data_IF_350058447772
#
_entry.id   IF_350058447772
#
_cell.length_a   1.000
_cell.length_b   1.000
_cell.length_c   1.000
_cell.angle_alpha   90.00
_cell.angle_beta   90.00
_cell.angle_gamma   90.00
#
_symmetry.space_group_name_H-M   'P 1'
#
loop_
_entity.id
_entity.type
_entity.pdbx_description
1 polymer ?
#
# COMPACT_ATOMS: atom_id res chain seq x y z
N UNK A 1 -23.63 -24.65 -52.63
CA UNK A 1 -22.78 -24.48 -51.45
C UNK A 1 -23.17 -23.57 -50.19
N UNK A 2 -23.44 -24.18 -48.98
CA UNK A 2 -23.39 -23.19 -48.01
C UNK A 2 -22.08 -23.64 -47.58
N UNK A 3 -21.53 -22.41 -46.92
CA UNK A 3 -20.13 -22.48 -46.24
C UNK A 3 -20.37 -23.14 -44.74
N UNK A 4 -20.01 -24.18 -43.96
CA UNK A 4 -20.32 -24.16 -42.48
C UNK A 4 -18.95 -23.93 -41.75
N UNK A 5 -18.89 -22.93 -41.52
CA UNK A 5 -17.75 -22.36 -40.64
C UNK A 5 -18.06 -22.37 -39.36
N UNK A 6 -17.79 -23.47 -38.26
CA UNK A 6 -17.86 -23.83 -37.27
C UNK A 6 -16.53 -22.89 -36.76
N UNK A 7 -16.80 -22.13 -36.22
CA UNK A 7 -15.89 -21.02 -35.35
C UNK A 7 -15.42 -21.97 -34.11
N UNK A 8 -14.40 -22.97 -34.00
CA UNK A 8 -13.41 -23.27 -33.32
C UNK A 8 -12.55 -22.03 -32.22
N UNK A 9 -13.07 -21.76 -31.02
CA UNK A 9 -12.72 -21.02 -30.24
C UNK A 9 -11.61 -22.02 -29.85
N UNK A 10 -10.54 -21.83 -30.14
CA UNK A 10 -9.59 -21.75 -29.58
C UNK A 10 -9.00 -21.27 -28.18
N UNK A 11 -9.78 -21.02 -27.02
CA UNK A 11 -8.86 -19.97 -26.12
C UNK A 11 -9.12 -21.08 -24.55
N UNK A 12 -9.04 -21.97 -24.43
CA UNK A 12 -9.25 -22.57 -22.93
C UNK A 12 -7.91 -22.97 -22.55
N UNK A 13 -6.98 -22.73 -22.20
CA UNK A 13 -6.15 -23.46 -21.17
C UNK A 13 -6.51 -24.66 -20.63
N UNK A 14 -6.32 -25.85 -20.86
CA UNK A 14 -6.85 -26.96 -20.49
C UNK A 14 -6.06 -27.32 -19.11
N UNK A 15 -6.56 -26.86 -17.86
CA UNK A 15 -6.35 -27.32 -16.64
C UNK A 15 -6.21 -29.05 -16.62
N UNK A 16 -4.91 -29.35 -17.53
CA UNK A 16 -5.15 -30.77 -17.35
C UNK A 16 -3.89 -31.18 -16.52
N UNK A 17 -3.47 -30.98 -15.22
CA UNK A 17 -2.70 -31.71 -14.69
C UNK A 17 -3.01 -31.41 -12.72
N UNK A 18 -3.98 -31.95 -12.13
CA UNK A 18 -4.30 -31.88 -10.77
C UNK A 18 -3.75 -32.28 -10.56
N UNK A 19 -2.17 -32.54 -10.20
CA UNK A 19 -1.55 -33.43 -9.34
C UNK A 19 -1.71 -33.70 -7.97
N UNK A 20 -2.05 -34.68 -7.56
CA UNK A 20 -2.67 -35.07 -6.50
C UNK A 20 -1.35 -34.78 -5.34
N UNK A 21 -1.96 -33.44 -4.99
CA UNK A 21 -0.50 -32.69 -3.90
C UNK A 21 -1.13 -33.97 -2.71
N UNK A 22 -0.58 -34.66 -2.30
CA UNK A 22 -0.72 -34.96 -0.33
C UNK A 22 -1.09 -33.72 0.30
N UNK A 23 -1.81 -33.83 0.56
CA UNK A 23 -2.11 -32.61 1.24
C UNK A 23 -1.89 -32.96 2.86
N UNK A 24 -0.88 -33.07 3.02
CA UNK A 24 -0.08 -32.98 4.47
C UNK A 24 -0.63 -31.82 5.19
N UNK A 25 -1.57 -31.75 6.15
CA UNK A 25 -2.17 -30.62 6.53
C UNK A 25 -1.22 -29.30 7.10
N UNK A 26 -1.40 -28.92 5.51
CA UNK A 26 -0.57 -27.59 5.47
C UNK A 26 -0.73 -26.47 6.79
N UNK A 27 -1.93 -26.84 7.60
CA UNK A 27 -1.80 -25.89 8.59
C UNK A 27 -1.25 -26.38 10.38
N UNK A 28 -1.29 -27.65 10.24
CA UNK A 28 -0.62 -28.34 11.68
C UNK A 28 0.95 -28.10 11.02
N UNK A 29 1.10 -28.75 9.96
CA UNK A 29 2.95 -28.44 9.63
C UNK A 29 3.51 -26.66 9.74
N UNK A 30 2.52 -25.71 9.23
CA UNK A 30 2.54 -24.51 9.39
C UNK A 30 3.00 -23.81 10.66
N UNK A 31 1.78 -24.28 11.89
CA UNK A 31 1.77 -23.79 13.18
C UNK A 31 3.24 -24.23 13.69
N UNK A 32 3.58 -25.22 13.41
CA UNK A 32 5.04 -26.45 13.81
C UNK A 32 6.16 -25.39 13.25
N UNK A 33 5.76 -25.25 12.08
CA UNK A 33 7.14 -24.68 11.61
C UNK A 33 7.09 -23.67 12.31
N UNK A 34 6.16 -22.67 12.28
CA UNK A 34 6.23 -21.26 12.88
C UNK A 34 6.95 -21.01 14.39
N UNK A 35 6.59 -21.83 15.28
CA UNK A 35 6.89 -22.39 16.29
C UNK A 35 8.51 -23.14 16.47
N UNK A 36 8.91 -23.84 15.43
CA UNK A 36 10.37 -24.03 15.34
C UNK A 36 11.24 -22.86 14.87
N UNK A 37 10.70 -21.94 13.59
CA UNK A 37 11.15 -20.54 13.45
C UNK A 37 11.72 -19.61 14.33
N UNK A 38 10.37 -19.36 15.24
CA UNK A 38 10.52 -18.53 16.73
C UNK A 38 12.03 -18.84 17.32
N UNK A 39 12.15 -20.67 17.46
CA UNK A 39 12.48 -21.06 18.59
C UNK A 39 14.24 -20.77 18.03
N UNK A 40 13.90 -21.41 16.52
CA UNK A 40 15.81 -21.10 15.90
C UNK A 40 15.77 -19.91 15.42
N UNK A 41 15.63 -18.84 15.49
CA UNK A 41 15.19 -17.31 14.98
C UNK A 41 15.72 -16.75 16.83
N UNK A 42 15.37 -17.57 17.58
CA UNK A 42 16.19 -16.58 19.00
C UNK A 42 17.70 -17.57 19.58
N UNK A 43 18.42 -16.63 20.00
CA UNK A 43 19.79 -16.79 20.43
C UNK A 43 19.43 -18.87 21.93
N UNK A 44 18.53 -19.05 21.91
CA UNK A 44 18.38 -19.90 22.85
C UNK A 44 18.58 -21.69 22.78
N UNK A 45 18.32 -21.64 21.08
CA UNK A 45 18.65 -22.82 20.71
C UNK A 45 20.51 -23.00 20.11
N UNK A 46 20.83 -21.77 20.14
CA UNK A 46 22.75 -22.23 20.66
C UNK A 46 22.94 -22.15 22.18
N UNK A 47 22.04 -21.76 22.87
CA UNK A 47 22.23 -21.88 24.35
C UNK A 47 22.04 -23.12 24.79
N UNK A 48 21.07 -23.63 24.72
CA UNK A 48 20.81 -25.35 24.84
C UNK A 48 21.47 -26.29 24.10
N UNK A 49 22.09 -25.76 23.22
CA UNK A 49 22.72 -26.79 22.41
C UNK A 49 24.38 -26.82 22.78
N UNK A 50 24.76 -25.28 23.30
CA UNK A 50 26.21 -25.33 23.97
C UNK A 50 26.54 -26.07 25.63
N UNK A 51 24.75 -25.70 26.07
CA UNK A 51 25.05 -27.01 27.61
C UNK A 51 25.14 -28.02 27.36
N UNK A 52 23.71 -28.77 26.17
CA UNK A 52 24.13 -29.77 26.23
C UNK A 52 25.57 -30.43 25.67
N UNK A 53 26.40 -30.13 25.14
CA UNK A 53 27.68 -30.22 24.28
C UNK A 53 29.17 -30.21 25.49
N UNK A 54 28.53 -29.21 26.20
CA UNK A 54 29.13 -29.39 27.77
C UNK A 54 28.90 -30.10 28.97
N UNK A 55 27.72 -30.56 28.98
CA UNK A 55 27.44 -31.57 30.06
C UNK A 55 27.53 -32.82 29.54
N UNK A 56 27.86 -33.53 28.25
CA UNK A 56 27.99 -34.32 27.62
C UNK A 56 29.91 -34.43 27.73
N UNK A 57 30.31 -33.58 27.52
CA UNK A 57 31.79 -33.24 27.59
C UNK A 57 31.83 -33.88 29.25
N UNK A 58 31.32 -33.09 30.05
CA UNK A 58 31.90 -33.79 31.53
C UNK A 58 31.05 -34.66 32.27
N UNK A 59 30.24 -35.31 31.45
CA UNK A 59 30.00 -36.51 32.03
C UNK A 59 30.63 -37.98 31.47
N UNK A 60 31.45 -38.04 30.37
CA UNK A 60 32.22 -38.43 29.21
C UNK A 60 33.65 -38.51 30.83
N UNK A 61 33.97 -37.07 30.93
CA UNK A 61 35.32 -36.90 31.86
C UNK A 61 35.49 -37.58 33.05
N UNK A 62 33.70 -37.22 33.83
CA UNK A 62 33.76 -38.17 34.88
C UNK A 62 33.02 -39.33 34.59
N UNK A 63 33.15 -40.36 33.88
CA UNK A 63 32.50 -41.42 33.70
C UNK A 63 33.97 -41.78 33.51
N UNK A 64 35.12 -41.59 34.04
CA UNK A 64 36.54 -42.30 33.62
C UNK A 64 36.51 -43.94 34.25
N UNK A 65 35.70 -44.29 34.78
CA UNK A 65 35.72 -45.71 35.28
C UNK A 65 35.03 -46.82 33.94
N UNK A 66 34.52 -46.35 33.13
CA UNK A 66 33.97 -46.99 31.97
C UNK A 66 34.06 -46.60 30.56
N UNK A 67 34.83 -45.47 30.61
CA UNK A 67 35.45 -44.72 29.20
C UNK A 67 34.15 -44.91 27.46
N UNK A 68 33.00 -44.91 28.05
CA UNK A 68 31.67 -44.96 27.38
C UNK A 68 32.53 -44.35 25.62
N UNK A 69 33.09 -43.18 26.34
CA UNK A 69 32.87 -42.61 24.08
C UNK A 69 34.73 -41.72 24.44
N UNK A 70 35.88 -42.73 24.48
CA UNK A 70 37.46 -42.19 24.78
C UNK A 70 37.36 -40.68 23.81
N UNK A 71 38.26 -39.82 23.91
CA UNK A 71 38.88 -39.19 23.18
C UNK A 71 39.75 -39.74 22.19
N UNK A 72 39.56 -39.07 20.67
CA UNK A 72 38.55 -37.73 20.56
C UNK A 72 36.44 -37.74 20.30
N UNK A 73 36.09 -38.53 21.28
CA UNK A 73 34.58 -38.23 21.26
C UNK A 73 33.52 -38.88 20.02
N UNK A 74 34.05 -39.95 19.36
CA UNK A 74 33.18 -39.98 18.19
C UNK A 74 31.71 -40.65 18.21
N UNK A 75 31.18 -41.03 19.26
CA UNK A 75 29.85 -40.96 19.46
C UNK A 75 29.33 -39.28 18.85
N UNK A 76 30.04 -38.66 20.07
CA UNK A 76 29.32 -37.50 19.92
C UNK A 76 29.32 -36.69 18.03
N UNK A 77 31.08 -37.02 17.95
CA UNK A 77 31.09 -36.29 16.47
C UNK A 77 30.25 -37.57 15.31
N UNK A 78 29.58 -38.35 15.68
CA UNK A 78 28.56 -39.47 15.12
C UNK A 78 27.46 -38.46 14.75
N UNK A 79 26.72 -38.01 16.22
CA UNK A 79 25.57 -37.73 15.79
C UNK A 79 25.42 -36.01 15.78
N UNK A 80 26.42 -35.83 15.43
CA UNK A 80 26.51 -34.27 15.15
C UNK A 80 26.83 -34.41 13.50
N UNK A 81 27.36 -35.53 12.55
CA UNK A 81 27.63 -35.74 11.60
C UNK A 81 25.67 -36.06 11.08
N UNK A 82 25.07 -36.97 12.04
CA UNK A 82 23.73 -37.26 11.20
C UNK A 82 22.98 -36.16 11.43
N UNK A 83 23.01 -35.07 12.37
CA UNK A 83 22.37 -33.76 12.79
C UNK A 83 22.35 -32.80 11.43
N UNK A 84 23.84 -32.89 11.28
CA UNK A 84 23.90 -32.14 10.06
C UNK A 84 23.47 -32.59 8.66
N UNK A 85 23.38 -34.01 8.44
CA UNK A 85 22.52 -34.54 7.20
C UNK A 85 21.35 -34.50 7.03
N UNK A 86 20.94 -34.46 8.23
CA UNK A 86 19.15 -34.26 8.70
C UNK A 86 19.14 -32.86 8.55
N UNK A 87 19.98 -32.00 8.88
CA UNK A 87 19.19 -30.34 8.36
C UNK A 87 19.49 -29.83 7.27
N UNK A 88 20.06 -30.45 6.23
CA UNK A 88 19.77 -29.75 5.36
C UNK A 88 18.52 -30.12 4.63
N UNK A 89 17.99 -31.78 4.53
CA UNK A 89 16.93 -31.49 3.75
C UNK A 89 15.38 -30.58 4.53
N UNK A 90 15.74 -30.57 6.30
CA UNK A 90 14.46 -30.01 6.43
C UNK A 90 14.83 -28.02 6.30
N UNK A 91 16.15 -28.14 5.96
CA UNK A 91 16.26 -26.71 5.64
C UNK A 91 15.79 -26.37 4.11
N UNK A 92 15.76 -26.98 3.46
CA UNK A 92 15.46 -27.00 1.69
C UNK A 92 13.64 -27.13 2.06
N UNK A 93 13.00 -27.77 2.93
CA UNK A 93 11.84 -27.59 2.83
C UNK A 93 11.11 -26.28 3.24
N UNK A 94 11.74 -26.15 4.57
CA UNK A 94 11.88 -24.74 5.17
C UNK A 94 12.10 -23.60 3.91
N UNK A 95 12.54 -23.79 2.77
CA UNK A 95 13.25 -22.64 2.03
C UNK A 95 12.26 -22.78 0.86
N UNK A 96 11.98 -23.87 0.55
CA UNK A 96 10.81 -23.82 -0.65
C UNK A 96 9.63 -23.81 -0.23
N UNK A 97 9.30 -23.52 1.30
CA UNK A 97 7.77 -22.78 1.75
C UNK A 97 8.13 -21.23 1.65
N UNK A 98 9.55 -20.58 2.26
CA UNK A 98 10.13 -18.83 2.07
C UNK A 98 9.27 -19.14 0.84
N UNK A 99 10.07 -19.74 -0.02
CA UNK A 99 10.13 -19.43 -1.65
C UNK A 99 8.39 -19.42 -2.05
N UNK A 100 8.14 -20.23 -2.08
CA UNK A 100 6.27 -20.18 -1.80
C UNK A 100 5.86 -18.87 -1.71
N UNK A 101 5.85 -18.69 -0.58
CA UNK A 101 5.15 -17.42 0.28
C UNK A 101 5.83 -16.03 -0.14
N UNK A 102 6.58 -16.07 -0.69
CA UNK A 102 7.51 -14.94 -1.36
C UNK A 102 7.31 -14.80 -2.25
N UNK A 103 6.92 -15.51 -3.23
CA UNK A 103 6.34 -15.63 -4.61
C UNK A 103 5.21 -15.31 -4.88
N UNK A 104 4.14 -15.64 -3.81
CA UNK A 104 2.11 -15.21 -3.32
C UNK A 104 2.53 -13.62 -3.19
N UNK A 105 3.80 -13.49 -2.21
CA UNK A 105 3.86 -11.90 -1.77
C UNK A 105 3.96 -10.80 -3.40
N UNK A 106 4.82 -11.20 -3.80
CA UNK A 106 5.56 -10.47 -4.95
C UNK A 106 4.75 -10.61 -5.72
N UNK A 107 3.74 -11.74 -6.07
CA UNK A 107 2.54 -11.57 -7.46
C UNK A 107 1.47 -10.35 -6.88
N UNK A 108 1.19 -10.28 -5.59
CA UNK A 108 -0.14 -9.67 -4.84
C UNK A 108 0.56 -8.09 -4.97
N UNK A 109 1.76 -8.11 -5.23
CA UNK A 109 2.63 -6.10 -5.32
C UNK A 109 2.78 -5.89 -6.35
N UNK A 110 2.83 -7.13 -7.16
CA UNK A 110 3.05 -6.23 -8.72
C UNK A 110 1.50 -6.10 -9.29
N UNK A 111 0.51 -6.90 -8.55
CA UNK A 111 -0.81 -6.30 -8.98
C UNK A 111 -1.21 -5.51 -8.53
N UNK A 112 -1.20 -4.83 -7.27
CA UNK A 112 -1.37 -3.78 -6.96
C UNK A 112 -0.49 -2.49 -7.36
N UNK A 113 0.37 -2.79 -7.48
CA UNK A 113 2.02 -1.71 -8.33
C UNK A 113 0.70 -1.11 -9.82
N UNK A 114 0.47 -2.77 -10.32
CA UNK A 114 -0.76 -2.24 -11.79
C UNK A 114 -2.03 -1.77 -11.07
N UNK A 115 -2.66 -1.86 -10.66
CA UNK A 115 -4.13 -1.14 -9.96
C UNK A 115 -3.50 0.19 -10.05
N UNK A 116 -2.49 0.32 -9.01
CA UNK A 116 -2.38 1.77 -8.65
C UNK A 116 -1.91 2.51 -9.73
N UNK A 117 -1.39 2.03 -10.10
CA UNK A 117 -0.55 3.08 -12.30
C UNK A 117 -2.05 3.39 -13.02
N UNK A 118 -3.02 2.21 -13.04
CA UNK A 118 -4.03 2.26 -13.94
C UNK A 118 -4.98 3.43 -12.92
N UNK A 119 -5.38 3.55 -11.67
CA UNK A 119 -6.08 4.16 -10.99
C UNK A 119 -5.16 5.62 -11.12
N UNK A 120 -3.88 5.94 -11.15
CA UNK A 120 -3.31 7.17 -11.35
C UNK A 120 -3.29 7.77 -13.00
N UNK A 121 -3.00 6.71 -13.59
CA UNK A 121 -3.31 7.25 -15.06
C UNK A 121 -5.11 7.18 -15.87
N UNK A 122 -6.19 7.24 -14.54
CA UNK A 122 -7.33 7.73 -15.09
C UNK A 122 -7.69 8.85 -14.69
N UNK A 123 -7.68 9.39 -13.28
CA UNK A 123 -7.09 10.42 -12.59
C UNK A 123 -6.19 11.27 -13.25
N UNK A 124 -5.16 10.98 -13.51
CA UNK A 124 -4.87 11.90 -14.58
C UNK A 124 -5.47 12.63 -15.91
N UNK A 125 -6.00 11.57 -16.49
CA UNK A 125 -6.83 11.48 -18.09
C UNK A 125 -7.94 12.42 -17.48
N UNK A 126 -8.72 11.78 -16.33
CA UNK A 126 -10.02 12.98 -15.84
C UNK A 126 -9.58 14.21 -15.34
N UNK A 127 -8.23 14.35 -14.26
CA UNK A 127 -7.97 15.87 -14.33
C UNK A 127 -8.09 16.38 -15.61
N UNK A 128 -7.34 15.97 -16.59
CA UNK A 128 -6.25 16.29 -17.75
C UNK A 128 -8.40 16.99 -18.44
N UNK A 129 -9.17 16.07 -18.73
CA UNK A 129 -10.48 16.65 -19.25
C UNK A 129 -11.34 17.57 -18.39
N UNK A 130 -11.36 17.66 -17.36
CA UNK A 130 -11.72 18.38 -16.29
C UNK A 130 -11.17 20.02 -16.55
N UNK A 131 -9.41 19.99 -16.70
CA UNK A 131 -9.14 21.26 -16.88
C UNK A 131 -9.32 21.74 -18.32
N UNK A 132 -9.52 20.85 -19.39
CA UNK A 132 -9.56 21.73 -20.07
C UNK A 132 -11.11 22.25 -20.38
N UNK A 133 -12.49 21.30 -19.54
CA UNK A 133 -13.50 22.20 -19.68
C UNK A 133 -13.37 23.34 -18.68
N UNK A 134 -13.02 23.23 -17.59
CA UNK A 134 -12.73 25.08 -16.55
C UNK A 134 -12.00 25.39 -17.57
N UNK A 135 -11.20 25.26 -18.40
CA UNK A 135 -10.34 26.70 -19.19
C UNK A 135 -11.10 27.16 -20.17
N UNK A 136 -11.90 25.87 -20.88
CA UNK A 136 -13.12 26.46 -21.71
C UNK A 136 -14.21 27.46 -21.12
N UNK A 137 -14.61 27.05 -19.83
CA UNK A 137 -16.25 27.55 -19.40
C UNK A 137 -15.76 29.06 -18.28
N UNK A 138 -14.37 28.81 -18.00
CA UNK A 138 -13.98 30.01 -17.43
C UNK A 138 -13.03 30.99 -18.16
N UNK A 139 -13.30 31.52 -19.15
CA UNK A 139 -12.38 32.08 -20.09
C UNK A 139 -12.25 33.69 -19.11
N UNK A 140 -10.59 34.26 -19.35
CA UNK A 140 -10.50 35.40 -19.04
C UNK A 140 -11.32 36.40 -19.49
N UNK A 141 -11.93 36.27 -20.89
CA UNK A 141 -12.91 37.33 -21.18
C UNK A 141 -14.52 37.03 -20.92
N UNK A 142 -14.93 35.95 -20.46
CA UNK A 142 -15.65 36.11 -19.69
C UNK A 142 -15.49 36.65 -18.32
N UNK A 143 -14.49 36.33 -17.26
CA UNK A 143 -14.71 37.46 -16.19
C UNK A 143 -14.45 38.61 -16.20
N UNK A 144 -13.90 38.94 -17.21
CA UNK A 144 -13.68 40.43 -17.78
C UNK A 144 -14.89 41.03 -18.09
N UNK A 145 -15.67 40.41 -19.11
CA UNK A 145 -17.00 41.35 -19.46
C UNK A 145 -18.32 40.87 -17.68
N UNK A 146 -18.01 40.15 -17.25
CA UNK A 146 -18.36 40.01 -16.11
C UNK A 146 -18.16 40.87 -14.05
N UNK A 147 -17.00 41.35 -15.15
CA UNK A 147 -16.80 42.17 -14.34
C UNK A 147 -17.10 44.05 -14.57
N UNK A 148 -16.87 44.21 -15.68
CA UNK A 148 -17.18 44.92 -16.99
C UNK A 148 -18.66 45.61 -16.77
N UNK A 149 -19.37 44.50 -16.52
CA UNK A 149 -21.29 44.31 -16.75
C UNK A 149 -21.34 45.06 -15.06
N UNK A 150 -20.60 44.39 -13.80
CA UNK A 150 -20.48 44.94 -12.53
C UNK A 150 -20.12 46.22 -11.92
N UNK A 151 -19.22 46.72 -12.97
CA UNK A 151 -18.71 48.17 -12.74
C UNK A 151 -19.72 49.02 -13.11
N UNK A 152 -19.97 48.60 -14.52
CA UNK A 152 -20.69 49.45 -15.19
C UNK A 152 -22.30 49.75 -14.24
N UNK A 153 -23.06 48.26 -13.47
CA UNK A 153 -24.30 48.67 -12.75
C UNK A 153 -23.69 49.36 -11.83
N UNK A 154 -22.62 49.32 -10.98
CA UNK A 154 -22.33 50.09 -9.89
C UNK A 154 -22.43 51.37 -10.43
N UNK A 155 -21.78 52.26 -11.33
CA UNK A 155 -21.86 53.53 -11.95
C UNK A 155 -22.83 54.32 -11.80
N UNK A 156 -24.14 53.14 -12.62
CA UNK A 156 -25.43 53.55 -13.51
C UNK A 156 -26.35 53.95 -11.46
N UNK A 157 -25.53 52.90 -10.75
CA UNK A 157 -27.00 52.85 -9.52
C UNK A 157 -25.87 53.92 -8.75
N UNK A 158 -24.63 54.30 -8.79
CA UNK A 158 -24.00 55.93 -8.44
C UNK A 158 -24.65 57.36 -9.39
N UNK A 159 -24.63 56.87 -10.63
CA UNK A 159 -25.50 58.22 -11.31
C UNK A 159 -26.95 58.10 -10.67
N UNK A 160 -27.63 57.48 -10.21
CA UNK A 160 -29.26 57.52 -10.06
C UNK A 160 -29.28 57.51 -8.68
N UNK A 161 -28.13 57.28 -7.77
CA UNK A 161 -28.16 58.03 -6.17
C UNK A 161 -27.80 60.24 -6.46
N UNK A 162 -26.89 60.10 -7.09
CA UNK A 162 -26.39 61.73 -7.52
C UNK A 162 -27.82 62.52 -7.85
N UNK A 163 -28.36 61.57 -9.22
CA UNK A 163 -29.46 62.41 -9.81
C UNK A 163 -30.92 62.49 -8.43
N UNK A 164 -30.83 61.93 -7.69
CA UNK A 164 -31.57 61.89 -6.85
C UNK A 164 -31.54 62.53 -5.23
N UNK A 165 -29.98 62.51 -4.87
CA UNK A 165 -29.31 64.50 -4.17
C UNK A 165 -29.73 65.55 -4.69
N UNK A 166 -29.54 65.41 -5.94
CA UNK A 166 -29.72 66.88 -6.99
C UNK A 166 -31.16 67.20 -6.49
N UNK A 167 -32.23 66.46 -6.87
CA UNK A 167 -33.80 66.82 -6.71
C UNK A 167 -34.36 66.75 -5.19
N UNK A 168 -33.49 65.93 -4.26
CA UNK A 168 -33.58 66.32 -2.95
C UNK A 168 -33.44 67.66 -2.71
N UNK A 169 -31.44 68.45 -2.90
CA UNK A 169 -31.48 69.08 -2.58
C UNK A 169 -32.59 70.75 -3.52
N UNK A 170 -32.75 70.27 -5.00
CA UNK A 170 -33.45 71.16 -5.17
C UNK A 170 -34.77 71.21 -4.81
N UNK A 171 -35.41 70.53 -4.19
CA UNK A 171 -37.05 70.18 -3.56
C UNK A 171 -36.60 70.43 -1.75
N UNK A 172 -35.57 70.81 -1.79
CA UNK A 172 -35.44 71.75 0.07
C UNK A 172 -34.32 72.91 -0.26
N UNK A 173 -34.30 74.00 -0.94
CA UNK A 173 -34.04 75.31 -0.53
C UNK A 173 -34.57 75.21 0.51
N UNK A 174 -32.79 75.39 0.80
CA UNK A 174 -32.56 76.07 2.52
C UNK A 174 -33.65 77.03 3.06
N UNK A 175 -34.28 76.65 4.02
CA UNK A 175 -35.50 78.18 4.86
C UNK A 175 -34.15 78.60 5.11
N UNK A 176 -33.16 79.74 4.49
CA UNK A 176 -32.73 80.42 5.41
C UNK A 176 -33.92 81.19 6.06
N UNK A 177 -33.36 81.25 7.87
CA UNK A 177 -33.72 81.64 8.55
C UNK A 177 -33.55 83.32 8.78
N UNK A 178 -34.83 83.43 8.65
CA UNK A 178 -34.91 85.32 8.69
C UNK A 178 -34.26 86.06 10.32
N UNK A 179 -33.42 87.25 10.92
CA UNK A 179 -33.53 87.76 11.92
C UNK A 179 -34.20 87.06 12.89
N UNK A 180 -33.60 88.28 14.41
CA UNK A 180 -33.87 89.32 14.23
C UNK A 180 -32.51 90.07 14.66
N UNK A 181 -33.37 91.42 13.63
CA UNK A 181 -32.90 93.29 13.99
C UNK A 181 -32.87 93.13 15.44
N UNK A 182 -31.72 93.68 16.24
CA UNK A 182 -32.04 94.84 17.40
C UNK A 182 -30.63 95.94 17.14
N UNK A 183 -31.40 96.87 17.42
CA UNK A 183 -31.15 98.41 17.62
C UNK A 183 -29.65 98.24 18.44
#
# INVERSE_FOLDING_TARGET
MPDNYKHVQLDQPTDATRRKRFNLNGDSVGKTAERIARFLGTGQYLAYQTIFVIVWVALNIGAFAWSWDPYPFILLNLAFSTQAAYAAPLILLAQNRQDDRDRVALSEDRRRAAETKADTEFLARELAGVRIAVGETVTRDYLRRELEDLTELIKRIEDKLEDRQYDEELAHPAEDNPGPSHT
#
